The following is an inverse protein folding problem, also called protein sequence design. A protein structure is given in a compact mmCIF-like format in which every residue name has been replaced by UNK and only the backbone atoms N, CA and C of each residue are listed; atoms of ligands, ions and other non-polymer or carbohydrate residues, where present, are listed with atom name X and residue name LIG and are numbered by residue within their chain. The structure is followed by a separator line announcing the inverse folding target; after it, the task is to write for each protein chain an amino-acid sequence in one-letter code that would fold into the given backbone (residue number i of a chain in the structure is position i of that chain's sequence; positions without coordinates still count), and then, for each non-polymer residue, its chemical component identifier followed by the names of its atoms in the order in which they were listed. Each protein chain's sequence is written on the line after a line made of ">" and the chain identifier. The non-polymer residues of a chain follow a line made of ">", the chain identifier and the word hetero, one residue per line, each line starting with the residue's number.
data_IF_295302586890
#
_entry.id   IF_295302586890
#
_cell.length_a   1.000
_cell.length_b   1.000
_cell.length_c   1.000
_cell.angle_alpha   90.00
_cell.angle_beta   90.00
_cell.angle_gamma   90.00
#
_symmetry.space_group_name_H-M   'P 1'
#
loop_
_entity.id
_entity.type
_entity.pdbx_description
1 polymer ?
#
# COMPACT_ATOMS: atom_id res chain seq x y z
N UNK A 1 -29.65 -63.97 -7.83
CA UNK A 1 -29.22 -63.24 -9.13
C UNK A 1 -28.22 -61.82 -8.75
N UNK A 2 -27.24 -62.09 -9.66
CA UNK A 2 -25.99 -61.21 -9.72
C UNK A 2 -26.40 -59.48 -10.51
N UNK A 3 -26.27 -58.73 -10.99
CA UNK A 3 -25.84 -57.81 -12.02
C UNK A 3 -24.67 -57.06 -12.16
N UNK A 4 -24.54 -57.44 -12.98
CA UNK A 4 -22.81 -57.14 -14.20
C UNK A 4 -22.35 -55.87 -13.97
N UNK A 5 -20.88 -55.65 -13.61
CA UNK A 5 -19.90 -54.64 -14.00
C UNK A 5 -19.61 -54.68 -15.26
N UNK A 6 -19.83 -53.12 -15.63
CA UNK A 6 -19.35 -52.08 -16.95
C UNK A 6 -17.98 -51.82 -16.42
N UNK A 7 -16.91 -52.23 -17.40
CA UNK A 7 -15.66 -51.59 -17.34
C UNK A 7 -16.12 -49.99 -18.13
N UNK A 8 -14.88 -49.46 -17.79
CA UNK A 8 -15.00 -48.30 -18.43
C UNK A 8 -13.62 -48.68 -18.69
N UNK A 9 -13.13 -47.66 -20.38
CA UNK A 9 -12.13 -48.08 -21.04
C UNK A 9 -11.07 -46.80 -20.19
N UNK A 10 -9.76 -47.59 -20.28
CA UNK A 10 -7.80 -46.76 -20.42
C UNK A 10 -8.21 -46.32 -21.71
N UNK A 11 -7.42 -44.44 -21.75
CA UNK A 11 -7.21 -44.12 -22.85
C UNK A 11 -5.52 -44.80 -22.90
N UNK A 12 -4.79 -44.53 -24.42
CA UNK A 12 -3.99 -45.41 -24.62
C UNK A 12 -2.84 -44.16 -24.97
N UNK A 13 -1.54 -44.65 -24.53
CA UNK A 13 -0.42 -43.85 -24.50
C UNK A 13 0.17 -43.66 -26.17
N UNK A 14 0.33 -42.15 -25.95
CA UNK A 14 1.10 -42.03 -27.14
C UNK A 14 2.37 -41.39 -27.16
N UNK A 15 3.52 -41.67 -28.22
CA UNK A 15 4.52 -42.23 -28.96
C UNK A 15 5.14 -40.74 -28.15
N UNK A 16 6.33 -40.90 -28.59
CA UNK A 16 7.66 -39.80 -28.06
C UNK A 16 7.98 -39.02 -29.71
N UNK A 17 8.30 -38.26 -29.42
CA UNK A 17 8.60 -37.35 -31.01
C UNK A 17 10.41 -37.29 -30.51
N UNK A 18 11.62 -37.45 -32.10
CA UNK A 18 12.48 -37.54 -31.54
C UNK A 18 13.06 -36.34 -31.79
N UNK A 19 14.73 -36.35 -30.72
CA UNK A 19 15.50 -35.18 -30.72
C UNK A 19 16.22 -34.66 -32.21
N UNK A 20 16.26 -33.24 -32.41
CA UNK A 20 16.76 -32.94 -33.60
C UNK A 20 18.49 -32.96 -33.05
N UNK A 21 19.51 -33.42 -34.29
CA UNK A 21 20.78 -33.70 -34.00
C UNK A 21 21.45 -31.82 -33.74
N UNK A 22 22.76 -31.61 -33.06
CA UNK A 22 23.72 -30.86 -33.41
C UNK A 22 23.99 -30.77 -34.81
N UNK A 23 24.09 -29.66 -35.37
CA UNK A 23 25.21 -28.89 -36.29
C UNK A 23 25.46 -28.07 -36.65
N UNK A 24 26.48 -27.46 -36.64
CA UNK A 24 27.30 -26.46 -37.34
C UNK A 24 27.27 -24.88 -36.94
N UNK A 25 28.79 -24.84 -36.48
CA UNK A 25 29.29 -23.59 -36.72
C UNK A 25 29.14 -22.35 -37.41
N UNK A 26 28.87 -21.22 -37.48
CA UNK A 26 28.47 -19.53 -37.52
C UNK A 26 30.10 -19.00 -37.18
N UNK A 27 30.73 -18.77 -37.90
CA UNK A 27 31.89 -17.50 -38.10
C UNK A 27 31.59 -16.70 -37.43
N UNK A 28 32.64 -15.66 -36.77
CA UNK A 28 32.72 -14.31 -36.56
C UNK A 28 33.10 -13.45 -37.38
N UNK A 29 32.66 -12.45 -37.23
CA UNK A 29 32.81 -11.61 -38.45
C UNK A 29 33.71 -10.42 -37.31
N UNK A 30 34.58 -10.13 -38.35
CA UNK A 30 35.60 -9.19 -38.41
C UNK A 30 35.36 -7.67 -37.98
N UNK A 31 36.06 -7.14 -37.06
CA UNK A 31 35.78 -5.95 -36.53
C UNK A 31 36.23 -4.91 -38.12
N UNK A 32 35.57 -4.12 -38.46
CA UNK A 32 36.07 -2.48 -38.77
C UNK A 32 34.72 -2.10 -39.84
N UNK A 33 34.04 -0.65 -38.75
CA UNK A 33 34.04 0.45 -39.24
C UNK A 33 33.71 1.58 -38.18
N UNK A 34 34.14 3.08 -37.22
CA UNK A 34 34.15 3.85 -36.51
C UNK A 34 32.67 4.60 -37.49
N UNK A 35 31.45 4.90 -36.30
CA UNK A 35 30.96 5.89 -37.40
C UNK A 35 31.26 7.05 -36.38
N UNK A 36 31.34 7.77 -36.57
CA UNK A 36 31.77 9.42 -35.95
C UNK A 36 30.38 9.57 -34.94
N UNK A 37 30.96 9.90 -33.59
CA UNK A 37 30.39 10.21 -32.58
C UNK A 37 29.56 11.69 -32.97
N UNK A 38 27.92 11.97 -32.80
CA UNK A 38 27.58 13.33 -32.62
C UNK A 38 27.94 13.90 -31.93
N UNK A 39 28.53 15.05 -32.63
CA UNK A 39 29.24 16.33 -31.22
C UNK A 39 28.00 17.01 -30.74
N UNK A 40 28.24 17.03 -29.32
CA UNK A 40 27.76 17.64 -27.91
C UNK A 40 27.24 18.62 -28.77
N UNK A 41 26.03 19.14 -29.15
CA UNK A 41 25.47 20.47 -28.46
C UNK A 41 25.29 20.80 -27.06
N UNK A 42 25.99 21.89 -26.87
CA UNK A 42 26.25 22.73 -25.54
C UNK A 42 24.82 22.95 -25.06
N UNK A 43 23.83 22.35 -24.56
CA UNK A 43 22.88 22.68 -23.28
C UNK A 43 23.73 23.45 -22.53
N UNK A 44 23.43 24.89 -21.90
CA UNK A 44 23.37 25.79 -21.11
C UNK A 44 22.78 24.83 -19.62
N UNK A 45 23.96 24.88 -18.95
CA UNK A 45 23.50 23.85 -17.03
C UNK A 45 22.24 24.79 -16.56
N UNK A 46 21.62 24.00 -16.09
CA UNK A 46 20.55 24.24 -15.32
C UNK A 46 20.96 25.03 -14.40
N UNK A 47 20.49 25.92 -13.92
CA UNK A 47 21.10 26.78 -12.89
C UNK A 47 20.62 25.55 -11.45
N UNK A 48 21.62 25.05 -10.58
CA UNK A 48 21.68 24.59 -9.69
C UNK A 48 21.05 25.05 -8.97
N UNK A 49 19.89 24.79 -8.34
CA UNK A 49 19.22 24.86 -6.80
C UNK A 49 20.92 24.75 -5.97
N UNK A 50 21.58 25.71 -5.23
CA UNK A 50 22.36 25.56 -4.37
C UNK A 50 21.76 24.11 -3.33
N UNK A 51 22.75 23.37 -3.31
CA UNK A 51 23.38 21.92 -2.32
C UNK A 51 22.62 22.74 -0.97
N UNK A 52 21.75 22.43 -0.21
CA UNK A 52 21.75 23.24 1.05
C UNK A 52 22.76 22.65 2.22
N UNK A 53 23.42 23.36 2.22
CA UNK A 53 24.56 22.83 3.23
C UNK A 53 23.70 22.78 4.24
N UNK A 54 24.01 21.41 5.13
CA UNK A 54 23.18 20.55 6.15
C UNK A 54 23.40 20.92 7.42
N UNK A 55 23.39 21.94 7.94
CA UNK A 55 23.33 21.97 9.57
C UNK A 55 22.53 23.17 9.87
N UNK A 56 22.08 23.94 9.57
CA UNK A 56 20.87 25.04 9.66
C UNK A 56 19.51 24.47 9.47
N UNK A 57 18.75 24.03 10.14
CA UNK A 57 16.88 24.04 9.85
C UNK A 57 16.92 25.12 9.09
N UNK A 58 16.15 25.22 7.71
CA UNK A 58 15.48 26.49 7.33
C UNK A 58 15.13 27.45 7.88
N UNK A 59 15.63 28.38 7.59
CA UNK A 59 14.75 29.61 8.98
C UNK A 59 13.46 29.98 8.18
N UNK A 60 12.09 29.62 9.08
CA UNK A 60 10.77 29.82 8.84
C UNK A 60 10.58 31.19 7.66
N UNK A 61 11.85 32.23 8.22
CA UNK A 61 11.10 33.14 6.72
C UNK A 61 11.92 33.30 6.06
N UNK A 62 12.24 32.38 5.66
CA UNK A 62 13.31 32.09 3.96
C UNK A 62 12.36 30.81 3.60
N UNK A 63 10.97 30.89 3.58
CA UNK A 63 10.11 29.49 3.02
C UNK A 63 9.86 30.75 2.01
N UNK A 64 9.53 29.83 0.72
CA UNK A 64 8.99 30.30 -0.45
C UNK A 64 7.68 29.61 -1.07
N UNK A 65 6.92 30.76 -1.09
CA UNK A 65 5.05 29.81 -1.43
C UNK A 65 5.42 29.65 -3.12
N UNK A 66 5.31 28.01 -3.27
CA UNK A 66 5.07 27.31 -4.64
C UNK A 66 3.53 27.14 -4.84
N UNK A 67 2.76 28.12 -5.23
CA UNK A 67 1.35 27.62 -5.48
C UNK A 67 1.15 27.61 -6.94
N UNK A 68 1.62 27.36 -7.71
CA UNK A 68 1.30 27.18 -9.20
C UNK A 68 2.43 26.06 -9.79
N UNK A 69 2.45 24.68 -10.90
CA UNK A 69 3.22 24.55 -11.52
C UNK A 69 4.33 25.49 -12.61
N UNK A 70 5.49 25.08 -12.25
CA UNK A 70 6.78 25.90 -12.65
C UNK A 70 6.46 26.70 -14.45
N UNK A 71 5.99 25.27 -14.91
CA UNK A 71 5.73 25.44 -16.55
C UNK A 71 4.10 25.29 -17.30
N UNK A 72 3.45 26.14 -15.82
CA UNK A 72 1.71 26.28 -15.79
C UNK A 72 1.33 24.34 -15.73
N UNK A 73 -0.01 24.90 -16.21
CA UNK A 73 -0.94 23.70 -15.93
C UNK A 73 -0.63 22.58 -16.88
N UNK A 74 -0.70 21.52 -17.53
CA UNK A 74 -0.50 20.76 -18.08
C UNK A 74 -1.90 20.53 -18.75
N UNK A 75 -2.30 19.99 -19.78
CA UNK A 75 -3.46 19.35 -20.40
C UNK A 75 -3.35 18.00 -19.99
N UNK A 76 -4.93 17.93 -19.35
CA UNK A 76 -5.51 16.35 -19.41
C UNK A 76 -5.01 15.31 -20.90
N UNK A 77 -4.27 14.05 -20.54
CA UNK A 77 -4.19 13.05 -21.55
C UNK A 77 -5.30 11.99 -21.35
N UNK A 78 -6.72 12.22 -22.28
CA UNK A 78 -7.77 11.42 -22.00
C UNK A 78 -8.57 11.16 -23.09
N UNK A 79 -7.49 10.91 -24.31
CA UNK A 79 -7.48 10.34 -25.70
C UNK A 79 -6.31 9.36 -25.86
N UNK A 80 -6.58 8.16 -26.56
CA UNK A 80 -5.21 7.17 -26.84
C UNK A 80 -3.95 7.53 -27.66
N UNK A 81 -4.47 9.16 -28.27
CA UNK A 81 -3.58 9.41 -29.54
C UNK A 81 -2.65 10.11 -28.43
N UNK A 82 -3.44 11.09 -27.43
CA UNK A 82 -2.55 11.70 -26.41
C UNK A 82 -1.88 10.61 -25.79
N UNK A 83 -2.27 9.64 -25.34
CA UNK A 83 -1.59 8.71 -24.16
C UNK A 83 -0.41 8.28 -25.17
N UNK A 84 -0.51 7.95 -26.44
CA UNK A 84 0.68 7.24 -27.01
C UNK A 84 1.48 8.22 -27.26
N UNK A 85 1.43 9.80 -27.62
CA UNK A 85 1.94 10.93 -27.36
C UNK A 85 2.93 10.73 -25.84
N UNK A 86 2.21 10.70 -24.74
CA UNK A 86 2.76 11.23 -23.72
C UNK A 86 3.63 9.98 -23.24
N UNK A 87 3.53 8.73 -23.58
CA UNK A 87 4.42 7.30 -23.72
C UNK A 87 5.20 7.66 -24.84
N UNK A 88 5.55 8.31 -25.36
CA UNK A 88 6.41 8.39 -26.48
C UNK A 88 7.59 9.23 -25.67
N UNK A 89 6.89 10.61 -25.49
CA UNK A 89 7.93 11.71 -24.42
C UNK A 89 8.48 11.40 -23.16
N UNK A 90 7.30 10.13 -22.51
CA UNK A 90 8.29 9.73 -21.22
C UNK A 90 9.30 8.89 -21.42
N UNK A 91 9.03 7.88 -22.73
CA UNK A 91 10.27 7.16 -23.26
C UNK A 91 11.64 8.27 -23.74
N UNK A 92 11.38 8.84 -23.98
CA UNK A 92 12.77 10.22 -24.32
C UNK A 92 13.13 11.04 -23.18
N UNK A 93 12.53 11.11 -22.36
CA UNK A 93 12.69 11.67 -20.84
C UNK A 93 14.20 11.40 -20.34
N UNK A 94 14.94 11.85 -19.44
CA UNK A 94 15.71 10.86 -18.38
C UNK A 94 16.04 11.10 -17.26
N UNK A 95 16.56 10.46 -16.84
CA UNK A 95 16.72 10.14 -15.46
C UNK A 95 15.21 10.04 -14.88
N UNK A 96 15.12 9.73 -13.05
CA UNK A 96 13.92 8.88 -12.74
C UNK A 96 12.60 9.93 -13.28
N UNK A 97 11.26 9.00 -12.43
CA UNK A 97 9.98 9.59 -13.07
C UNK A 97 9.54 9.94 -12.02
N UNK A 98 8.75 11.03 -11.61
CA UNK A 98 7.90 11.69 -10.54
C UNK A 98 6.55 10.68 -10.83
N UNK A 99 5.93 9.73 -9.88
CA UNK A 99 4.58 9.59 -9.85
C UNK A 99 4.05 9.80 -8.81
N UNK A 100 2.42 10.21 -9.49
CA UNK A 100 1.63 9.90 -8.07
C UNK A 100 -0.18 9.68 -8.67
N UNK A 101 -1.01 9.27 -8.03
CA UNK A 101 -2.07 8.59 -8.57
C UNK A 101 -3.13 9.00 -6.97
N UNK A 102 -4.20 9.88 -7.84
CA UNK A 102 -5.96 10.58 -7.23
C UNK A 102 -6.69 9.06 -7.31
N UNK A 103 -7.16 8.71 -6.24
CA UNK A 103 -8.61 7.55 -6.33
C UNK A 103 -10.18 8.66 -5.69
N UNK A 104 -11.23 7.94 -6.11
CA UNK A 104 -12.32 8.30 -5.58
C UNK A 104 -12.57 7.27 -4.25
N UNK A 105 -12.33 6.62 -3.52
CA UNK A 105 -12.73 5.54 -2.59
C UNK A 105 -13.84 6.29 -1.71
N UNK A 106 -13.71 7.24 -1.12
CA UNK A 106 -14.76 8.18 -0.75
C UNK A 106 -16.04 8.36 -1.55
N UNK A 107 -16.32 8.11 -2.93
CA UNK A 107 -17.32 8.36 -3.43
C UNK A 107 -17.67 6.67 -4.50
N UNK A 108 -16.79 5.96 -5.27
CA UNK A 108 -16.74 5.33 -5.94
C UNK A 108 -16.55 4.21 -5.09
N UNK A 109 -16.63 2.61 -5.46
CA UNK A 109 -16.41 1.39 -5.01
C UNK A 109 -14.71 1.47 -5.28
N UNK A 110 -14.50 0.14 -4.35
CA UNK A 110 -12.92 0.07 -4.88
C UNK A 110 -11.40 1.28 -4.68
N UNK A 111 -10.23 0.91 -5.40
CA UNK A 111 -9.26 2.03 -4.77
C UNK A 111 -8.79 1.91 -6.33
N UNK A 112 -9.43 2.35 -7.41
CA UNK A 112 -9.03 2.83 -8.54
C UNK A 112 -8.22 4.35 -8.52
N UNK A 113 -7.37 4.56 -9.65
CA UNK A 113 -6.64 5.58 -9.94
C UNK A 113 -7.69 6.18 -11.02
N UNK A 114 -8.05 7.62 -10.41
CA UNK A 114 -8.73 8.60 -11.65
C UNK A 114 -7.97 9.49 -12.49
N UNK A 115 -6.72 9.61 -11.60
CA UNK A 115 -6.31 10.77 -12.20
C UNK A 115 -4.57 10.49 -12.32
N UNK A 116 -3.47 10.02 -13.21
CA UNK A 116 -2.11 9.44 -12.50
C UNK A 116 -1.52 10.70 -12.97
N UNK A 117 -0.68 10.66 -12.36
CA UNK A 117 0.82 12.49 -12.41
C UNK A 117 1.54 11.78 -12.98
N UNK A 118 2.25 12.45 -13.64
CA UNK A 118 3.67 11.84 -14.22
C UNK A 118 4.91 13.18 -14.32
N UNK A 119 5.82 13.23 -13.80
CA UNK A 119 6.96 14.13 -14.14
C UNK A 119 8.11 13.51 -14.33
N UNK A 120 8.83 14.25 -15.67
CA UNK A 120 9.82 13.37 -16.07
C UNK A 120 10.75 14.92 -16.78
N UNK A 121 12.45 14.71 -16.79
CA UNK A 121 13.47 15.80 -16.91
C UNK A 121 12.88 15.70 -18.22
N UNK A 122 13.29 17.05 -18.76
CA UNK A 122 12.90 17.20 -20.70
C UNK A 122 11.51 16.99 -20.91
N UNK A 123 10.55 16.22 -19.93
CA UNK A 123 9.23 16.23 -20.67
C UNK A 123 8.29 17.00 -19.66
N UNK A 124 8.47 17.18 -18.61
CA UNK A 124 7.73 18.42 -17.88
C UNK A 124 6.33 17.60 -17.44
N UNK A 125 5.41 17.90 -17.07
CA UNK A 125 4.33 17.11 -16.02
C UNK A 125 3.21 17.21 -16.85
N UNK A 126 2.45 15.91 -16.63
CA UNK A 126 1.86 15.14 -17.47
C UNK A 126 0.82 14.48 -17.04
N UNK A 127 -0.72 14.24 -17.25
CA UNK A 127 -1.75 14.70 -16.02
C UNK A 127 -2.68 13.90 -17.15
N UNK A 128 -2.95 12.16 -16.83
CA UNK A 128 -3.58 11.19 -17.61
C UNK A 128 -4.95 11.00 -16.92
N UNK A 129 -5.37 10.54 -17.50
CA UNK A 129 -6.87 10.48 -17.12
C UNK A 129 -6.83 8.56 -17.41
N UNK A 130 -7.01 8.02 -16.61
CA UNK A 130 -7.17 6.61 -17.10
C UNK A 130 -8.54 5.81 -17.39
N UNK A 131 -8.99 6.74 -16.68
CA UNK A 131 -10.92 5.78 -17.77
C UNK A 131 -10.86 6.42 -18.77
N UNK A 132 -10.39 7.64 -19.45
CA UNK A 132 -11.17 7.33 -20.47
C UNK A 132 -9.85 7.63 -21.87
N UNK A 133 -8.12 7.93 -20.98
CA UNK A 133 -7.47 7.46 -22.14
C UNK A 133 -7.30 6.00 -23.00
N UNK A 134 -7.75 5.19 -22.23
CA UNK A 134 -7.85 3.98 -22.66
C UNK A 134 -6.93 2.71 -22.39
N UNK A 135 -6.04 2.06 -22.96
CA UNK A 135 -5.06 0.80 -22.03
C UNK A 135 -3.60 1.77 -22.23
N UNK A 136 -2.99 1.01 -20.70
CA UNK A 136 -2.06 1.96 -20.64
C UNK A 136 -1.06 1.07 -20.99
N UNK A 137 -0.94 0.37 -21.96
CA UNK A 137 0.52 -0.58 -22.33
C UNK A 137 1.54 -0.10 -22.69
N UNK A 138 1.17 0.93 -23.40
CA UNK A 138 2.38 1.93 -24.16
C UNK A 138 2.97 2.92 -22.89
N UNK A 139 2.13 3.22 -21.88
CA UNK A 139 2.73 3.92 -20.67
C UNK A 139 3.58 3.03 -20.16
N UNK A 140 2.96 2.03 -19.50
CA UNK A 140 3.58 0.56 -18.90
C UNK A 140 5.08 0.51 -19.79
N UNK A 141 5.18 0.34 -20.89
CA UNK A 141 6.29 0.32 -21.68
C UNK A 141 7.76 1.44 -21.03
N UNK A 142 6.52 2.81 -21.43
CA UNK A 142 7.56 3.79 -21.13
C UNK A 142 8.17 4.13 -19.80
N UNK A 143 7.41 3.89 -18.32
CA UNK A 143 8.06 2.99 -17.25
C UNK A 143 8.47 2.27 -16.61
N UNK A 144 8.98 1.01 -17.70
CA UNK A 144 9.25 0.04 -17.31
C UNK A 144 11.07 0.38 -17.63
N UNK A 145 11.76 0.62 -16.46
CA UNK A 145 13.08 1.08 -16.43
C UNK A 145 13.23 1.84 -15.54
N UNK A 146 13.00 3.06 -16.08
CA UNK A 146 13.32 4.47 -14.94
C UNK A 146 12.86 4.22 -13.30
N UNK A 147 13.77 4.41 -12.87
CA UNK A 147 13.17 5.39 -11.21
C UNK A 147 12.02 5.29 -11.44
N UNK A 148 11.06 5.19 -10.26
CA UNK A 148 9.91 5.55 -9.77
C UNK A 148 10.18 6.48 -8.52
N UNK A 149 9.67 7.86 -8.14
CA UNK A 149 10.13 8.18 -7.18
C UNK A 149 8.64 8.69 -6.93
N UNK A 150 8.00 8.15 -5.85
CA UNK A 150 6.91 8.80 -5.05
C UNK A 150 6.80 8.94 -3.63
N UNK A 151 5.94 9.85 -3.11
CA UNK A 151 5.59 9.97 -1.78
C UNK A 151 4.47 9.11 -1.07
N UNK A 152 5.12 8.05 0.01
CA UNK A 152 4.27 7.05 0.24
C UNK A 152 3.45 5.81 -0.77
N UNK A 153 4.70 5.35 -1.13
CA UNK A 153 4.34 4.84 -2.20
C UNK A 153 3.41 3.59 -2.02
N UNK A 154 3.51 2.89 -0.66
CA UNK A 154 2.43 1.70 -0.21
C UNK A 154 0.87 2.16 -0.57
N UNK A 155 0.72 3.48 -0.70
CA UNK A 155 -0.62 4.13 -0.97
C UNK A 155 -1.15 3.63 -2.64
N UNK A 156 -0.16 4.06 -3.51
CA UNK A 156 -0.42 4.53 -4.66
C UNK A 156 0.02 3.09 -5.85
N UNK A 157 1.08 2.23 -5.08
CA UNK A 157 1.79 1.16 -6.06
C UNK A 157 0.01 0.17 -6.42
N UNK A 158 -0.72 -0.02 -5.08
CA UNK A 158 -1.78 -1.02 -5.73
C UNK A 158 -2.62 -0.80 -6.67
N UNK A 159 -3.07 0.34 -6.50
CA UNK A 159 -3.63 1.51 -7.56
C UNK A 159 -3.05 1.50 -9.40
N UNK A 160 -2.18 1.45 -9.37
CA UNK A 160 -0.99 1.64 -10.37
C UNK A 160 -1.06 0.23 -11.36
N UNK A 161 -0.49 -0.46 -10.22
CA UNK A 161 -0.60 -2.28 -10.85
C UNK A 161 -1.78 -2.90 -10.57
N UNK A 162 -2.86 -2.18 -10.41
CA UNK A 162 -4.21 -3.12 -11.18
C UNK A 162 -4.54 -2.36 -12.51
N UNK A 163 -3.80 -1.21 -12.83
CA UNK A 163 -4.08 -0.79 -14.05
C UNK A 163 -2.37 -0.81 -14.98
N UNK A 164 -1.63 -1.84 -14.17
CA UNK A 164 -0.97 -2.56 -15.15
C UNK A 164 0.12 -2.07 -15.16
N UNK A 165 0.46 -0.64 -14.56
CA UNK A 165 1.53 -0.01 -14.10
C UNK A 165 2.77 -0.94 -13.25
N UNK A 166 4.17 -0.83 -13.15
CA UNK A 166 4.94 -1.52 -12.10
C UNK A 166 6.47 -0.75 -12.16
N UNK A 167 6.98 -0.56 -11.09
CA UNK A 167 8.06 0.37 -10.61
C UNK A 167 9.13 -0.96 -11.35
N UNK A 168 10.03 -0.12 -11.97
CA UNK A 168 11.03 -1.59 -11.82
C UNK A 168 12.23 -1.33 -11.07
N UNK A 169 12.54 -0.30 -10.10
CA UNK A 169 13.15 0.56 -9.37
C UNK A 169 12.20 1.96 -8.58
N UNK A 170 12.59 2.20 -7.13
CA UNK A 170 11.64 3.01 -6.61
C UNK A 170 12.37 3.86 -5.67
N UNK A 171 12.16 4.65 -5.35
CA UNK A 171 12.71 5.84 -4.37
C UNK A 171 11.34 6.20 -3.64
N UNK A 172 10.97 6.34 -2.50
CA UNK A 172 9.61 6.86 -1.33
C UNK A 172 10.50 7.99 -0.85
N UNK A 173 9.98 9.31 -0.73
CA UNK A 173 10.00 10.50 0.13
C UNK A 173 9.94 10.54 1.11
N UNK A 174 8.84 9.89 1.57
CA UNK A 174 8.32 9.55 2.86
C UNK A 174 9.11 8.27 3.82
N UNK A 175 9.45 7.70 3.31
CA UNK A 175 10.25 6.43 3.94
C UNK A 175 11.68 7.17 3.63
N UNK A 176 12.30 7.82 3.24
CA UNK A 176 13.32 8.35 3.00
C UNK A 176 13.41 9.70 4.51
N UNK A 177 12.26 10.31 4.41
CA UNK A 177 12.26 11.36 5.68
C UNK A 177 11.85 11.00 6.82
N UNK A 178 11.24 9.82 7.09
CA UNK A 178 11.19 9.08 8.01
C UNK A 178 12.80 8.25 8.62
N UNK A 179 13.43 7.67 7.61
CA UNK A 179 14.61 7.32 7.65
C UNK A 179 15.51 8.11 8.44
N UNK A 180 15.25 9.71 7.99
CA UNK A 180 16.59 10.85 8.42
C UNK A 180 15.45 11.01 9.89
N UNK A 181 15.08 10.79 10.14
CA UNK A 181 14.21 10.79 11.50
C UNK A 181 13.26 12.36 11.45
N UNK A 182 12.87 13.16 10.14
CA UNK A 182 12.24 14.22 10.18
C UNK A 182 10.59 13.80 11.20
N UNK A 183 10.15 14.88 11.88
CA UNK A 183 8.82 14.42 12.66
C UNK A 183 7.45 15.10 11.74
N UNK A 184 7.62 15.72 11.11
CA UNK A 184 6.98 15.83 9.98
C UNK A 184 6.81 15.55 8.45
N UNK A 185 6.30 13.96 8.28
CA UNK A 185 6.84 13.51 7.35
C UNK A 185 5.34 13.62 5.76
N UNK A 186 4.47 14.07 5.79
CA UNK A 186 3.63 14.70 4.68
C UNK A 186 4.56 15.39 4.02
N UNK A 187 3.91 15.38 2.35
CA UNK A 187 4.57 15.63 1.28
C UNK A 187 4.96 17.70 1.55
N UNK A 188 4.03 18.14 1.47
CA UNK A 188 4.24 19.44 1.61
C UNK A 188 5.07 19.82 2.91
N UNK A 189 5.04 19.13 4.15
CA UNK A 189 6.33 19.69 5.00
C UNK A 189 7.36 19.22 4.66
N UNK A 190 7.89 17.86 4.26
CA UNK A 190 9.34 17.12 3.75
C UNK A 190 9.41 18.49 2.58
N UNK A 191 9.40 18.92 1.89
CA UNK A 191 9.16 19.76 0.83
C UNK A 191 9.83 20.86 1.33
N UNK A 192 8.92 21.64 2.19
CA UNK A 192 9.02 23.16 3.02
C UNK A 192 10.48 22.62 3.78
N UNK A 193 10.50 21.50 4.56
CA UNK A 193 12.12 21.42 5.69
C UNK A 193 13.03 21.14 4.62
N UNK A 194 12.74 20.55 3.31
CA UNK A 194 14.39 20.00 2.86
C UNK A 194 14.55 21.66 1.81
N UNK A 195 13.03 21.67 0.74
CA UNK A 195 13.73 22.91 -0.34
C UNK A 195 13.48 23.68 -0.01
N UNK A 196 12.64 24.28 1.19
CA UNK A 196 12.37 26.17 1.44
C UNK A 196 11.13 25.95 0.57
N UNK A 197 10.29 25.02 0.15
CA UNK A 197 9.03 25.85 -0.68
C UNK A 197 7.81 24.88 0.02
N UNK A 198 6.98 26.06 -0.29
CA UNK A 198 5.48 25.65 0.39
C UNK A 198 4.62 25.59 -1.20
N UNK A 199 4.15 24.16 -0.56
CA UNK A 199 3.10 24.35 -1.60
C UNK A 199 1.76 24.66 -1.24
N UNK A 200 0.75 25.17 -2.32
CA UNK A 200 -0.46 24.94 -1.75
C UNK A 200 -1.40 23.88 -1.44
N UNK A 201 -1.82 24.16 -0.17
CA UNK A 201 -3.10 23.26 0.56
C UNK A 201 -4.20 23.04 -0.48
N UNK A 202 -5.10 21.63 -1.24
CA UNK A 202 -6.42 21.73 -0.97
C UNK A 202 -6.17 20.58 -1.81
N UNK A 203 -7.86 20.25 -1.23
CA UNK A 203 -8.33 19.00 -2.41
C UNK A 203 -8.01 17.26 -2.57
N UNK A 204 -7.29 17.06 -1.41
CA UNK A 204 -6.92 15.54 -0.61
C UNK A 204 -7.88 14.76 -0.97
N UNK A 205 -9.15 15.22 -0.44
CA UNK A 205 -10.17 14.58 0.19
C UNK A 205 -11.18 14.55 -1.63
N UNK A 206 -11.02 15.29 -2.40
CA UNK A 206 -12.16 15.57 -3.80
C UNK A 206 -12.92 14.21 -4.56
N UNK A 207 -13.54 14.15 -4.93
CA UNK A 207 -14.23 13.48 -5.96
C UNK A 207 -13.28 13.46 -7.25
N UNK A 208 -12.50 12.40 -7.19
CA UNK A 208 -11.50 12.46 -8.31
C UNK A 208 -12.64 11.55 -9.49
N UNK A 209 -13.22 11.07 -9.32
CA UNK A 209 -14.40 10.79 -10.65
C UNK A 209 -15.07 11.73 -10.70
N UNK A 210 -14.76 13.12 -11.20
CA UNK A 210 -16.06 13.93 -11.14
C UNK A 210 -15.32 14.15 -13.10
N UNK A 211 -16.09 14.51 -13.79
CA UNK A 211 -16.09 14.82 -15.21
C UNK A 211 -16.69 15.77 -15.82
N UNK A 212 -16.40 16.90 -16.24
CA UNK A 212 -14.54 17.39 -16.29
C UNK A 212 -13.77 17.77 -15.01
N UNK A 213 -12.39 17.48 -14.79
CA UNK A 213 -11.87 17.71 -13.64
C UNK A 213 -11.92 19.43 -13.22
N UNK A 214 -11.97 20.08 -12.33
CA UNK A 214 -11.74 21.60 -11.50
C UNK A 214 -10.38 21.73 -12.44
N UNK A 215 -10.32 22.70 -12.83
CA UNK A 215 -8.69 23.72 -12.94
C UNK A 215 -7.85 23.58 -11.15
N UNK A 216 -8.46 23.99 -10.46
CA UNK A 216 -8.32 24.26 -9.12
C UNK A 216 -7.74 22.31 -9.00
N UNK A 217 -8.49 21.24 -8.81
CA UNK A 217 -7.83 20.03 -8.58
C UNK A 217 -6.51 19.49 -9.80
N UNK A 218 -6.63 20.04 -10.91
CA UNK A 218 -5.48 20.03 -11.83
C UNK A 218 -4.00 20.80 -11.29
N UNK A 219 -4.35 21.71 -10.87
CA UNK A 219 -2.98 22.50 -10.22
C UNK A 219 -2.72 21.84 -9.14
N UNK A 220 -3.43 21.53 -7.90
CA UNK A 220 -2.92 20.26 -6.79
C UNK A 220 -2.48 19.28 -7.36
N UNK A 221 -2.63 18.31 -8.28
CA UNK A 221 -2.53 16.98 -8.83
C UNK A 221 -1.22 17.06 -9.43
N UNK A 222 -1.02 18.41 -10.61
CA UNK A 222 0.66 18.70 -10.95
C UNK A 222 1.65 19.37 -9.88
N UNK A 223 1.04 19.57 -8.56
CA UNK A 223 1.87 20.22 -7.85
C UNK A 223 2.83 18.83 -6.93
N UNK A 224 1.92 17.87 -6.80
CA UNK A 224 2.17 16.66 -5.79
C UNK A 224 3.71 15.80 -6.44
N UNK A 225 3.27 15.76 -7.82
CA UNK A 225 4.81 15.15 -8.67
C UNK A 225 5.77 16.66 -9.07
N UNK A 226 5.62 18.21 -9.09
CA UNK A 226 6.27 19.00 -9.62
C UNK A 226 8.07 19.04 -8.77
N UNK A 227 8.03 18.47 -7.67
CA UNK A 227 9.27 18.99 -6.59
C UNK A 227 10.00 17.40 -6.34
N UNK A 228 9.06 16.43 -6.94
CA UNK A 228 9.18 15.35 -6.34
C UNK A 228 10.91 14.93 -7.25
N UNK A 229 11.07 15.23 -7.90
CA UNK A 229 12.98 15.12 -8.50
C UNK A 229 13.89 15.93 -7.65
N UNK A 230 14.01 16.74 -7.31
CA UNK A 230 14.80 17.82 -6.45
C UNK A 230 14.31 17.57 -4.93
N UNK A 231 13.55 17.00 -4.84
CA UNK A 231 13.00 16.34 -2.82
C UNK A 231 13.78 15.43 -3.17
N UNK A 232 13.72 14.18 -4.12
CA UNK A 232 14.61 13.06 -4.01
C UNK A 232 16.23 13.29 -4.46
N UNK A 233 16.45 14.08 -4.90
CA UNK A 233 18.08 14.08 -5.12
C UNK A 233 18.86 14.72 -3.82
N UNK A 234 17.69 15.57 -3.22
CA UNK A 234 18.08 16.21 -1.55
C UNK A 234 18.36 15.42 -0.78
N UNK A 235 17.25 14.23 -0.91
CA UNK A 235 16.78 13.25 0.75
C UNK A 235 18.19 12.02 0.23
N UNK A 236 18.14 11.77 -0.97
CA UNK A 236 19.00 11.05 -1.38
C UNK A 236 20.45 11.39 -0.94
N UNK A 237 20.81 12.69 -1.00
CA UNK A 237 22.19 13.19 -0.61
C UNK A 237 22.49 13.46 1.06
N UNK A 238 20.78 13.73 1.61
CA UNK A 238 21.16 13.30 3.04
C UNK A 238 21.22 12.02 3.92
N UNK A 239 20.72 11.10 3.06
CA UNK A 239 20.54 9.17 3.42
C UNK A 239 22.25 9.09 3.20
N UNK A 240 22.49 9.52 2.59
CA UNK A 240 24.36 9.18 1.87
C UNK A 240 24.95 9.34 3.21
N UNK A 241 24.78 11.01 3.63
CA UNK A 241 25.58 11.17 4.53
C UNK A 241 25.29 10.84 6.14
N UNK A 242 24.24 10.43 6.08
CA UNK A 242 23.73 9.96 7.49
C UNK A 242 23.85 8.05 7.44
N UNK A 243 25.23 7.81 6.38
CA UNK A 243 24.82 6.45 6.46
C UNK A 243 23.57 5.24 6.05
N UNK A 244 22.79 5.81 5.84
CA UNK A 244 21.17 5.25 5.43
C UNK A 244 20.87 5.18 4.19
N UNK A 245 21.83 5.38 3.08
CA UNK A 245 21.10 4.92 1.70
C UNK A 245 20.95 3.80 1.92
N UNK A 246 21.52 2.44 2.22
CA UNK A 246 21.53 1.24 2.12
C UNK A 246 20.49 0.51 2.82
N UNK A 247 19.99 1.31 4.03
CA UNK A 247 18.73 1.34 4.40
C UNK A 247 17.57 1.43 3.56
N UNK A 248 17.54 2.70 3.60
CA UNK A 248 16.72 3.41 2.22
C UNK A 248 16.71 2.16 1.17
N UNK A 249 17.52 1.87 0.70
CA UNK A 249 17.30 0.97 -0.89
C UNK A 249 16.72 -0.53 -0.15
N UNK A 250 16.71 -0.60 0.52
CA UNK A 250 16.45 -2.33 1.45
C UNK A 250 14.66 -1.74 1.68
N UNK A 251 14.47 -0.65 2.27
CA UNK A 251 12.77 -0.02 2.85
C UNK A 251 12.34 0.10 1.31
N UNK A 252 13.00 0.60 0.06
CA UNK A 252 11.96 0.46 -1.23
C UNK A 252 12.10 -0.28 -1.96
N UNK A 253 12.46 -0.84 -1.65
CA UNK A 253 12.37 -2.51 -2.42
C UNK A 253 11.63 -3.36 -1.78
N UNK A 254 11.24 -3.56 -0.44
CA UNK A 254 10.63 -3.87 0.26
C UNK A 254 9.15 -3.54 0.02
N UNK A 255 8.99 -2.04 -0.29
CA UNK A 255 7.41 -1.40 -0.81
C UNK A 255 7.13 -1.76 -1.94
N UNK A 256 7.94 -2.08 -3.12
CA UNK A 256 8.10 -2.38 -4.11
C UNK A 256 7.54 -3.33 -4.59
N UNK A 257 8.05 -4.70 -3.65
CA UNK A 257 8.02 -5.87 -4.34
C UNK A 257 6.97 -6.64 -3.28
N UNK A 258 6.29 -5.58 -2.57
CA UNK A 258 5.47 -6.22 -1.20
C UNK A 258 4.05 -6.55 -2.27
N UNK A 259 3.85 -7.76 -2.10
CA UNK A 259 2.70 -8.45 -2.44
C UNK A 259 1.52 -7.82 -2.29
N UNK A 260 0.15 -7.91 -3.10
CA UNK A 260 -1.02 -7.09 -2.61
C UNK A 260 -1.58 -8.01 -1.16
N UNK A 261 -2.02 -6.90 -0.77
CA UNK A 261 -2.84 -8.03 0.94
C UNK A 261 -3.28 -9.00 0.49
N UNK A 262 -3.29 -9.80 1.02
CA UNK A 262 -4.77 -10.87 0.98
C UNK A 262 -5.57 -10.08 1.24
N UNK A 263 -7.00 -11.20 0.86
CA UNK A 263 -8.19 -10.48 1.29
C UNK A 263 -9.11 -10.99 2.66
N UNK A 264 -9.12 -9.60 3.42
CA UNK A 264 -9.95 -9.84 4.85
C UNK A 264 -10.59 -10.76 5.16
N UNK A 265 -9.95 -11.75 5.87
CA UNK A 265 -11.24 -12.99 6.35
C UNK A 265 -12.30 -12.18 7.12
N UNK A 266 -13.45 -12.43 7.55
CA UNK A 266 -14.62 -11.86 7.98
C UNK A 266 -14.61 -10.53 7.91
N UNK A 267 -14.17 -9.17 7.01
CA UNK A 267 -14.16 -8.05 6.87
C UNK A 267 -15.56 -7.23 7.47
N UNK A 268 -16.82 -7.97 7.44
CA UNK A 268 -17.53 -7.42 7.84
C UNK A 268 -17.85 -7.08 10.17
N UNK A 269 -16.49 -8.10 10.41
CA UNK A 269 -16.28 -8.17 11.78
C UNK A 269 -15.48 -6.55 12.16
N UNK A 270 -15.08 -6.36 11.39
CA UNK A 270 -14.27 -4.53 11.20
C UNK A 270 -15.21 -3.37 11.36
N UNK A 271 -16.58 -3.79 11.00
CA UNK A 271 -17.50 -2.56 10.85
C UNK A 271 -17.42 -1.71 12.56
N UNK A 272 -17.19 -0.29 12.18
CA UNK A 272 -17.40 0.24 13.67
C UNK A 272 -18.52 0.10 14.49
N UNK A 273 -18.22 -0.03 15.82
CA UNK A 273 -18.92 -0.31 16.96
C UNK A 273 -19.40 -1.62 16.87
N UNK A 274 -19.16 -2.66 15.71
CA UNK A 274 -19.81 -4.06 15.77
C UNK A 274 -19.26 -4.56 16.82
N UNK A 275 -17.80 -4.43 17.54
CA UNK A 275 -17.18 -5.42 18.37
C UNK A 275 -17.82 -4.84 19.78
N UNK A 276 -18.19 -4.19 20.01
CA UNK A 276 -18.64 -3.29 21.42
C UNK A 276 -19.90 -4.13 21.70
N UNK A 277 -20.77 -3.64 20.50
CA UNK A 277 -22.45 -3.24 20.11
C UNK A 277 -23.25 -5.06 20.19
N UNK A 278 -22.41 -5.80 18.89
CA UNK A 278 -22.60 -6.91 18.54
C UNK A 278 -22.42 -8.18 18.89
N UNK A 279 -23.22 -8.78 19.99
CA UNK A 279 -22.41 -9.95 21.05
C UNK A 279 -22.75 -11.00 20.75
N UNK A 280 -24.13 -11.61 20.02
CA UNK A 280 -24.90 -12.78 20.12
C UNK A 280 -24.63 -12.83 18.34
N UNK A 281 -24.06 -14.93 18.61
CA UNK A 281 -24.54 -15.17 17.09
C UNK A 281 -25.20 -15.18 16.08
N UNK A 282 -26.48 -14.69 16.29
CA UNK A 282 -27.29 -14.62 15.77
C UNK A 282 -27.23 -12.84 15.37
N UNK A 283 -27.23 -12.05 16.11
CA UNK A 283 -26.42 -10.68 15.78
C UNK A 283 -25.81 -10.58 14.79
N UNK A 284 -24.11 -11.22 14.91
CA UNK A 284 -23.15 -11.66 14.23
C UNK A 284 -23.53 -11.94 12.71
N UNK A 285 -24.66 -12.78 12.61
CA UNK A 285 -25.38 -13.47 11.74
C UNK A 285 -25.77 -12.27 10.14
N UNK A 286 -26.73 -11.34 11.51
CA UNK A 286 -27.56 -10.56 10.82
C UNK A 286 -26.63 -9.44 10.12
N UNK A 287 -25.51 -8.94 11.03
CA UNK A 287 -24.15 -7.58 10.35
C UNK A 287 -23.54 -8.28 9.10
N UNK A 288 -23.04 -9.75 9.25
CA UNK A 288 -22.26 -10.63 8.02
C UNK A 288 -23.35 -10.53 6.42
N UNK A 289 -25.03 -10.89 6.85
CA UNK A 289 -25.95 -10.71 5.62
C UNK A 289 -26.02 -9.50 4.99
N UNK A 290 -25.89 -8.61 6.15
CA UNK A 290 -25.93 -7.03 5.88
C UNK A 290 -24.94 -6.24 5.19
N UNK A 291 -23.89 -7.02 5.46
CA UNK A 291 -22.45 -6.61 4.87
C UNK A 291 -22.27 -7.23 3.47
N UNK A 292 -22.49 -8.37 3.53
CA UNK A 292 -22.12 -8.66 2.27
C UNK A 292 -23.16 -8.32 1.21
N UNK A 293 -24.37 -8.11 1.56
CA UNK A 293 -25.31 -7.30 0.83
C UNK A 293 -25.60 -6.16 0.24
N UNK A 294 -25.05 -5.15 1.14
CA UNK A 294 -24.28 -3.73 1.22
C UNK A 294 -23.22 -3.83 0.32
N UNK A 295 -21.89 -4.77 0.41
CA UNK A 295 -20.97 -4.44 -0.55
C UNK A 295 -21.18 -4.76 -1.70
N UNK A 296 -22.24 -5.90 -2.34
CA UNK A 296 -22.66 -6.54 -3.39
C UNK A 296 -23.46 -5.19 -4.05
N UNK A 297 -24.48 -4.53 -3.17
CA UNK A 297 -24.84 -3.29 -4.20
C UNK A 297 -23.94 -1.90 -3.98
N UNK A 298 -23.22 -2.05 -3.59
CA UNK A 298 -21.87 -0.86 -3.29
C UNK A 298 -21.29 -1.06 -5.15
N UNK A 299 -20.88 -2.78 -4.97
CA UNK A 299 -19.95 -2.72 -6.63
C UNK A 299 -21.28 -2.66 -7.55
N UNK A 300 -22.32 -2.83 -7.76
CA UNK A 300 -23.69 -2.50 -8.46
C UNK A 300 -23.48 -1.77 -9.04
N UNK A 301 -23.28 -0.43 -8.14
CA UNK A 301 -23.30 0.80 -8.59
C UNK A 301 -22.06 1.64 -8.35
N UNK A 302 -20.78 0.73 -8.33
CA UNK A 302 -20.06 1.10 -7.96
C UNK A 302 -19.81 3.16 -6.94
N UNK A 303 -20.27 2.70 -6.31
CA UNK A 303 -20.43 3.38 -5.04
C UNK A 303 -19.94 2.81 -3.72
N UNK A 304 -19.37 4.02 -2.94
CA UNK A 304 -18.37 3.72 -1.69
C UNK A 304 -19.48 2.91 -0.72
N UNK A 305 -19.55 1.95 -0.48
CA UNK A 305 -20.49 1.00 0.67
C UNK A 305 -21.09 2.01 1.74
N UNK A 306 -20.31 3.08 2.48
CA UNK A 306 -21.38 3.87 3.53
C UNK A 306 -21.90 4.50 2.84
N UNK A 307 -22.31 4.84 1.76
CA UNK A 307 -23.33 5.78 0.83
C UNK A 307 -24.16 4.67 0.38
N UNK A 308 -24.11 4.03 0.51
CA UNK A 308 -25.51 3.05 0.16
C UNK A 308 -25.82 2.69 1.15
N UNK A 309 -25.38 2.05 2.13
CA UNK A 309 -25.67 1.76 3.20
C UNK A 309 -24.90 2.35 4.70
N UNK A 310 -24.94 3.20 5.81
CA UNK A 310 -23.97 3.79 6.79
C UNK A 310 -23.75 2.14 7.65
N UNK A 311 -22.63 2.07 7.94
CA UNK A 311 -22.18 1.42 9.08
C UNK A 311 -22.92 1.17 10.11
N UNK A 312 -23.43 2.45 10.65
CA UNK A 312 -24.38 2.11 11.88
C UNK A 312 -25.90 1.65 11.69
N UNK A 313 -26.48 1.83 10.39
CA UNK A 313 -27.61 0.64 9.90
C UNK A 313 -27.31 -0.85 10.55
N UNK A 314 -26.13 -1.18 9.70
CA UNK A 314 -25.92 -2.49 10.00
C UNK A 314 -25.54 -2.71 11.34
N UNK A 315 -25.04 -1.92 12.40
CA UNK A 315 -25.44 -2.22 13.82
C UNK A 315 -26.31 -2.11 14.10
N UNK A 316 -27.25 -0.92 14.21
CA UNK A 316 -28.54 -0.96 14.46
C UNK A 316 -29.24 -2.51 14.16
N UNK A 317 -29.31 -2.64 13.02
CA UNK A 317 -30.49 -3.79 12.58
C UNK A 317 -29.58 -5.14 13.52
N UNK A 318 -28.63 -5.14 13.37
CA UNK A 318 -28.01 -6.31 14.22
C UNK A 318 -28.12 -6.81 15.41
N UNK A 319 -28.26 -5.41 15.84
CA UNK A 319 -28.69 -5.22 17.62
C UNK A 319 -30.47 -5.66 17.89
N UNK A 320 -31.08 -4.48 17.09
CA UNK A 320 -32.17 -4.62 17.02
C UNK A 320 -33.32 -6.10 16.83
N UNK A 321 -32.40 -6.68 16.20
CA UNK A 321 -32.69 -8.03 15.47
C UNK A 321 -34.58 -8.01 14.91
N UNK A 322 -34.85 -6.87 13.75
CA UNK A 322 -36.04 -6.90 13.34
C UNK A 322 -36.66 -8.23 12.94
N UNK A 323 -37.76 -8.41 13.47
CA UNK A 323 -38.66 -9.69 13.06
C UNK A 323 -39.53 -9.43 11.67
N UNK A 324 -39.54 -8.45 11.13
CA UNK A 324 -40.44 -8.05 10.05
C UNK A 324 -39.71 -6.54 9.34
N UNK A 325 -40.16 -6.69 7.89
CA UNK A 325 -39.57 -5.20 7.09
C UNK A 325 -39.67 -3.91 7.69
N UNK A 326 -40.75 -4.56 8.50
CA UNK A 326 -41.98 -2.85 9.09
C UNK A 326 -40.92 -2.01 10.42
N UNK A 327 -40.66 -3.58 11.36
CA UNK A 327 -39.25 -3.50 12.07
C UNK A 327 -38.15 -2.79 11.95
N UNK A 328 -37.57 -3.26 10.88
CA UNK A 328 -36.55 -3.20 10.27
C UNK A 328 -36.42 -1.79 9.81
N UNK A 329 -37.86 -1.07 8.91
CA UNK A 329 -37.73 0.60 8.50
C UNK A 329 -38.32 1.62 9.57
N UNK A 330 -38.10 0.96 10.32
CA UNK A 330 -38.49 1.77 11.73
C UNK A 330 -37.51 2.08 12.30
N UNK A 331 -36.16 1.60 12.05
CA UNK A 331 -35.31 2.26 12.73
C UNK A 331 -34.77 3.34 11.95
N UNK A 332 -34.19 4.07 12.46
CA UNK A 332 -33.77 5.89 12.19
C UNK A 332 -32.43 5.76 11.28
N UNK A 333 -31.75 4.61 11.12
CA UNK A 333 -30.46 4.60 10.43
C UNK A 333 -30.74 3.77 9.24
N UNK A 334 -32.37 3.51 8.55
CA UNK A 334 -32.78 2.98 7.55
C UNK A 334 -33.56 4.16 7.17
N UNK A 335 -33.87 5.46 7.48
CA UNK A 335 -34.54 6.38 6.98
C UNK A 335 -33.98 7.69 5.26
N UNK A 336 -32.53 7.14 5.12
CA UNK A 336 -32.13 7.45 4.16
C UNK A 336 -32.92 7.16 3.14
N UNK A 337 -32.82 7.96 1.84
CA UNK A 337 -33.31 8.07 0.45
C UNK A 337 -32.66 6.70 0.01
N UNK A 338 -31.52 6.00 0.15
CA UNK A 338 -30.86 5.22 -0.85
C UNK A 338 -31.27 3.86 -0.03
N UNK A 339 -31.20 3.80 1.27
CA UNK A 339 -31.51 3.00 2.27
C UNK A 339 -33.10 2.28 2.17
N UNK A 340 -34.06 3.52 1.56
CA UNK A 340 -35.62 3.03 1.79
C UNK A 340 -35.64 2.53 0.23
N UNK A 341 -34.86 3.08 -0.94
CA UNK A 341 -35.06 2.50 -2.37
C UNK A 341 -34.61 0.85 -1.82
N UNK A 342 -34.12 0.09 -1.53
CA UNK A 342 -33.62 -1.16 -1.25
C UNK A 342 -34.02 -2.03 -0.16
N UNK A 343 -35.18 -1.48 0.80
CA UNK A 343 -35.41 -1.71 1.90
C UNK A 343 -36.05 -3.77 1.66
N UNK A 344 -36.10 -4.24 0.48
CA UNK A 344 -36.38 -5.72 0.33
C UNK A 344 -35.26 -6.33 0.51
N UNK A 345 -33.83 -5.41 0.01
CA UNK A 345 -32.74 -6.09 -0.18
C UNK A 345 -32.12 -6.34 1.07
N UNK A 346 -32.38 -5.29 1.61
CA UNK A 346 -31.89 -5.19 3.35
C UNK A 346 -32.66 -6.60 4.33
N UNK A 347 -34.28 -6.76 4.01
CA UNK A 347 -34.90 -7.25 4.50
C UNK A 347 -34.47 -8.61 3.92
N UNK A 348 -34.21 -8.97 3.04
CA UNK A 348 -34.24 -10.28 2.79
C UNK A 348 -32.50 -10.85 3.01
N UNK A 349 -31.99 -9.67 3.32
CA UNK A 349 -30.47 -10.14 3.83
C UNK A 349 -30.53 -10.46 5.51
N UNK A 350 -31.50 -9.83 6.33
CA UNK A 350 -31.92 -9.99 7.23
C UNK A 350 -32.37 -11.59 7.94
N UNK A 351 -33.50 -11.55 7.08
CA UNK A 351 -34.63 -12.93 6.87
C UNK A 351 -33.58 -14.18 6.97
N UNK A 352 -32.76 -14.47 5.95
CA UNK A 352 -31.52 -15.15 5.44
C UNK A 352 -30.85 -15.70 6.84
N UNK A 353 -30.14 -14.24 7.52
CA UNK A 353 -29.60 -14.08 9.12
C UNK A 353 -30.63 -14.67 10.08
N UNK A 354 -31.77 -14.89 9.97
CA UNK A 354 -32.67 -15.09 11.03
C UNK A 354 -32.73 -16.74 10.96
N UNK A 355 -32.77 -16.86 9.41
CA UNK A 355 -33.40 -18.39 9.18
C UNK A 355 -32.00 -19.44 9.20
N UNK A 356 -31.07 -18.94 9.18
CA UNK A 356 -29.95 -19.77 9.40
C UNK A 356 -29.64 -20.94 10.62
N UNK A 357 -29.27 -22.05 10.42
CA UNK A 357 -29.78 -22.98 11.69
C UNK A 357 -28.22 -22.68 12.72
N UNK A 358 -28.44 -22.79 13.80
CA UNK A 358 -27.75 -22.50 15.08
C UNK A 358 -25.81 -22.97 14.68
N UNK A 359 -25.92 -23.97 14.41
CA UNK A 359 -24.69 -24.31 13.48
C UNK A 359 -23.64 -23.79 12.75
N UNK A 360 -24.51 -22.71 12.12
CA UNK A 360 -23.99 -22.38 10.63
C UNK A 360 -23.79 -20.79 11.45
N UNK A 361 -24.40 -20.35 12.39
CA UNK A 361 -23.91 -19.15 13.11
C UNK A 361 -22.80 -18.52 13.07
N UNK A 362 -22.45 -17.15 12.63
CA UNK A 362 -20.94 -17.20 12.75
C UNK A 362 -20.48 -17.23 14.38
N UNK A 363 -19.37 -17.49 15.37
CA UNK A 363 -18.79 -17.69 16.52
C UNK A 363 -18.59 -16.26 16.87
N UNK A 364 -18.86 -15.81 17.86
CA UNK A 364 -18.69 -14.47 19.09
C UNK A 364 -17.47 -13.90 18.92
N UNK A 365 -16.12 -14.81 18.80
CA UNK A 365 -15.09 -14.55 18.66
C UNK A 365 -14.63 -15.27 17.32
N UNK A 366 -14.02 -14.40 16.42
CA UNK A 366 -13.48 -15.13 15.34
C UNK A 366 -12.40 -16.01 15.78
N UNK A 367 -12.40 -17.20 15.32
CA UNK A 367 -11.28 -18.15 15.65
C UNK A 367 -9.94 -17.33 14.38
N UNK A 368 -8.90 -17.34 15.65
CA UNK A 368 -7.37 -16.86 15.08
C UNK A 368 -7.11 -17.74 13.47
N UNK A 369 -6.79 -16.96 12.65
CA UNK A 369 -6.15 -17.51 11.89
C UNK A 369 -4.95 -18.10 12.11
N UNK A 370 -4.65 -19.22 10.81
CA UNK A 370 -2.70 -19.91 11.52
C UNK A 370 -1.64 -18.77 11.18
N UNK A 371 -1.46 -18.84 12.44
CA UNK A 371 -0.09 -17.48 12.77
C UNK A 371 -0.33 -16.73 13.44
N UNK A 372 -1.76 -16.59 13.48
CA UNK A 372 -2.32 -15.12 14.48
C UNK A 372 -2.07 -15.08 15.68
N UNK A 373 -1.49 -14.35 16.01
CA UNK A 373 -1.21 -14.31 18.14
C UNK A 373 -2.21 -14.03 18.58
N UNK A 374 -3.25 -14.37 20.16
CA UNK A 374 -4.46 -13.72 20.61
C UNK A 374 -3.74 -12.24 21.08
N UNK A 375 -4.75 -11.20 21.03
CA UNK A 375 -4.51 -10.11 21.67
C UNK A 375 -3.27 -9.42 22.46
N UNK A 376 -2.77 -9.00 22.64
CA UNK A 376 -1.53 -8.65 23.80
C UNK A 376 -2.36 -8.43 25.26
N UNK A 377 -3.40 -7.95 25.14
CA UNK A 377 -3.82 -7.32 26.56
C UNK A 377 -4.58 -8.89 26.83
N UNK A 378 -4.84 -9.94 26.33
CA UNK A 378 -4.96 -11.22 27.12
C UNK A 378 -3.71 -12.01 27.84
N UNK A 379 -2.22 -11.69 27.09
CA UNK A 379 -0.96 -11.98 27.35
C UNK A 379 -1.02 -12.25 29.11
N UNK A 380 -1.08 -10.76 29.99
CA UNK A 380 -0.70 -11.07 31.37
C UNK A 380 -1.66 -12.18 32.06
N UNK A 381 -2.96 -12.59 31.84
CA UNK A 381 -3.41 -13.70 32.26
C UNK A 381 -3.29 -14.41 31.73
N UNK A 382 -2.75 -14.73 30.20
CA UNK A 382 -2.85 -16.62 30.35
C UNK A 382 -1.57 -17.14 29.07
N UNK A 383 -0.36 -16.09 29.39
CA UNK A 383 1.10 -15.84 28.79
C UNK A 383 1.83 -15.08 29.61
N UNK A 384 2.23 -14.86 30.36
CA UNK A 384 2.54 -13.96 31.58
C UNK A 384 3.93 -13.88 31.30
N UNK A 385 4.94 -14.94 30.74
CA UNK A 385 6.37 -14.55 30.08
C UNK A 385 6.35 -14.16 28.48
N UNK A 386 5.28 -14.10 27.65
CA UNK A 386 4.92 -13.52 26.72
C UNK A 386 4.58 -12.15 26.92
N UNK A 387 4.19 -11.52 27.82
CA UNK A 387 3.75 -10.23 28.25
C UNK A 387 4.59 -9.76 28.47
N UNK A 388 5.70 -9.83 29.81
CA UNK A 388 6.79 -9.48 30.07
C UNK A 388 7.84 -9.35 28.73
N UNK A 389 8.08 -10.14 28.56
CA UNK A 389 9.11 -10.20 27.16
C UNK A 389 8.70 -9.22 25.97
N UNK A 390 7.21 -8.86 25.68
CA UNK A 390 7.22 -8.05 24.94
C UNK A 390 6.99 -7.14 25.95
N UNK A 391 7.10 -6.27 26.96
CA UNK A 391 7.56 -4.86 27.34
C UNK A 391 9.09 -4.62 27.45
N UNK A 392 9.97 -5.84 27.31
CA UNK A 392 11.13 -5.52 27.40
C UNK A 392 11.68 -5.49 25.93
N UNK A 393 11.26 -6.30 24.76
CA UNK A 393 10.96 -5.94 23.62
C UNK A 393 11.04 -4.50 22.82
N UNK A 394 9.53 -4.26 23.70
CA UNK A 394 9.71 -2.66 22.78
C UNK A 394 9.69 -1.92 23.95
N UNK A 395 10.64 -2.11 24.88
CA UNK A 395 11.74 -1.02 25.49
C UNK A 395 12.98 -0.84 24.72
N UNK A 396 13.59 -2.05 24.54
CA UNK A 396 14.33 -2.14 24.17
C UNK A 396 14.77 -1.25 22.12
N UNK A 397 13.40 -1.65 21.51
CA UNK A 397 13.51 -1.27 20.29
C UNK A 397 13.09 0.41 20.07
N UNK A 398 12.82 0.60 21.51
CA UNK A 398 12.35 2.06 21.48
C UNK A 398 13.32 3.15 21.81
N UNK A 399 14.20 2.44 22.55
CA UNK A 399 15.69 3.30 22.98
C UNK A 399 16.53 2.78 22.03
N UNK A 400 17.11 1.94 21.32
CA UNK A 400 17.70 2.00 20.08
C UNK A 400 17.15 2.78 18.71
N UNK A 401 15.94 2.95 18.68
CA UNK A 401 15.05 3.50 17.32
C UNK A 401 15.62 5.48 17.65
N UNK A 402 15.88 5.68 19.38
CA UNK A 402 15.88 6.87 19.33
C UNK A 402 16.99 7.19 19.31
N UNK A 403 17.93 6.27 19.59
CA UNK A 403 19.58 6.27 19.44
C UNK A 403 19.80 6.53 17.91
N UNK A 404 19.28 5.60 17.11
CA UNK A 404 20.14 5.90 15.97
C UNK A 404 18.71 6.70 14.63
N UNK A 405 17.99 7.54 15.53
CA UNK A 405 17.13 8.59 14.59
C UNK A 405 15.93 8.12 13.81
N UNK A 406 15.32 6.94 14.09
CA UNK A 406 14.34 5.95 13.24
C UNK A 406 13.29 5.82 14.18
N UNK A 407 11.72 5.91 13.65
CA UNK A 407 10.81 5.36 14.01
C UNK A 407 10.62 4.38 14.48
N UNK A 408 10.41 3.46 16.09
CA UNK A 408 10.46 2.56 16.29
C UNK A 408 9.74 1.24 15.63
N UNK A 409 8.63 1.71 14.79
CA UNK A 409 8.37 0.73 13.96
C UNK A 409 9.03 0.42 12.56
N UNK A 410 9.39 1.74 12.07
CA UNK A 410 10.65 1.27 11.46
C UNK A 410 11.47 0.23 11.28
N UNK A 411 12.09 1.02 12.19
CA UNK A 411 13.29 -0.84 12.88
C UNK A 411 12.70 -1.97 13.43
N UNK A 412 11.63 -1.73 13.65
CA UNK A 412 11.07 -3.05 13.83
C UNK A 412 9.75 -3.30 13.98
N UNK A 413 8.84 -3.91 12.96
CA UNK A 413 7.46 -4.18 13.02
C UNK A 413 6.80 -4.31 14.58
N UNK A 414 5.64 -3.61 14.89
CA UNK A 414 4.85 -4.34 16.57
C UNK A 414 4.35 -5.39 16.03
N UNK A 415 4.02 -6.13 14.51
CA UNK A 415 3.73 -7.71 14.39
C UNK A 415 5.38 -8.32 14.59
N UNK A 416 6.34 -7.78 14.32
CA UNK A 416 7.81 -8.60 14.71
C UNK A 416 7.65 -8.90 15.90
N UNK A 417 7.69 -7.57 16.93
CA UNK A 417 8.02 -7.34 17.96
C UNK A 417 7.04 -8.81 18.71
N UNK A 418 5.69 -8.48 18.76
CA UNK A 418 4.48 -9.24 19.20
C UNK A 418 5.14 -10.72 19.14
N UNK A 419 5.41 -11.40 18.03
CA UNK A 419 5.68 -12.82 17.24
C UNK A 419 7.35 -13.32 18.26
N UNK A 420 8.16 -11.91 17.99
CA UNK A 420 9.64 -12.45 19.10
C UNK A 420 9.48 -12.85 20.64
N UNK A 421 8.22 -11.64 21.33
CA UNK A 421 8.24 -11.80 22.73
C UNK A 421 7.19 -12.83 22.76
N UNK A 422 6.08 -13.63 21.90
CA UNK A 422 5.54 -14.62 22.15
C UNK A 422 6.13 -16.08 21.91
N UNK A 423 6.97 -15.99 21.14
CA UNK A 423 8.17 -17.56 21.43
C UNK A 423 9.10 -17.65 21.94
N UNK A 424 9.69 -16.39 22.48
CA UNK A 424 10.65 -16.13 23.54
C UNK A 424 9.83 -16.91 25.20
N UNK A 425 8.10 -16.15 25.10
CA UNK A 425 7.59 -16.31 26.38
C UNK A 425 7.41 -17.63 26.37
N UNK A 426 7.08 -18.49 25.25
CA UNK A 426 6.64 -20.10 25.21
C UNK A 426 8.02 -20.92 25.32
N UNK A 427 8.85 -20.25 25.23
CA UNK A 427 10.35 -21.30 25.47
C UNK A 427 10.89 -20.95 27.05
N UNK A 428 10.36 -19.55 27.46
CA UNK A 428 10.23 -19.84 28.95
C UNK A 428 9.76 -21.10 29.98
N UNK A 429 8.47 -21.16 29.20
CA UNK A 429 7.17 -21.59 30.26
C UNK A 429 7.53 -22.84 29.83
N UNK A 430 8.31 -23.48 28.82
CA UNK A 430 8.79 -25.01 28.44
C UNK A 430 9.81 -25.04 29.36
N UNK A 431 10.65 -24.33 30.01
CA UNK A 431 11.82 -24.44 30.71
C UNK A 431 13.01 -24.10 30.44
N UNK A 432 12.96 -22.83 29.30
CA UNK A 432 14.68 -22.21 28.72
C UNK A 432 14.86 -21.68 30.39
N UNK A 433 16.36 -21.95 30.25
CA UNK A 433 17.20 -21.01 31.17
C UNK A 433 18.50 -20.09 30.72
N UNK A 434 18.65 -20.71 29.45
CA UNK A 434 19.64 -19.93 29.12
C UNK A 434 19.22 -18.92 28.40
N UNK A 435 20.34 -17.79 28.57
CA UNK A 435 20.50 -16.28 27.52
C UNK A 435 19.90 -16.49 25.98
N UNK A 436 18.97 -15.34 25.96
CA UNK A 436 18.84 -15.80 24.23
C UNK A 436 19.96 -14.50 23.53
N UNK A 437 20.88 -15.55 22.27
CA UNK A 437 22.01 -14.64 21.63
C UNK A 437 21.68 -13.98 20.62
N UNK A 438 22.44 -12.15 19.97
CA UNK A 438 22.54 -11.69 19.01
C UNK A 438 21.89 -12.63 17.79
N UNK A 439 22.65 -13.91 17.48
CA UNK A 439 22.60 -14.85 16.55
C UNK A 439 20.80 -15.70 16.46
N UNK A 440 20.50 -16.19 17.82
CA UNK A 440 19.17 -16.39 17.22
C UNK A 440 18.45 -15.11 17.11
N UNK A 441 18.18 -14.14 17.76
CA UNK A 441 17.30 -13.09 17.46
C UNK A 441 17.57 -12.85 15.54
N UNK A 442 18.46 -12.65 15.13
CA UNK A 442 18.49 -12.57 13.86
C UNK A 442 18.09 -13.50 12.80
N UNK A 443 18.42 -14.85 13.19
CA UNK A 443 17.79 -15.88 12.83
C UNK A 443 15.92 -15.74 12.82
N UNK A 444 15.32 -15.55 13.62
CA UNK A 444 13.64 -15.43 13.92
C UNK A 444 13.35 -14.00 13.47
N UNK A 445 14.44 -13.00 13.27
CA UNK A 445 13.84 -11.95 12.59
C UNK A 445 13.83 -12.30 11.15
N UNK A 446 14.67 -12.71 10.70
CA UNK A 446 14.69 -12.52 9.03
C UNK A 446 13.72 -13.70 8.86
N UNK A 447 13.38 -14.77 9.78
CA UNK A 447 12.50 -15.85 9.59
C UNK A 447 11.13 -15.32 9.36
N UNK A 448 10.91 -13.82 10.08
CA UNK A 448 9.37 -13.38 10.04
C UNK A 448 9.78 -12.39 9.20
N UNK A 449 11.01 -12.13 8.49
CA UNK A 449 10.64 -11.21 7.01
C UNK A 449 11.30 -9.40 6.91
N UNK A 450 12.07 -9.62 8.35
CA UNK A 450 12.51 -8.41 9.17
C UNK A 450 14.13 -8.06 7.78
N UNK A 451 14.41 -6.61 7.47
CA UNK A 451 15.16 -7.00 6.31
C UNK A 451 16.54 -7.03 6.86
N UNK A 452 17.53 -6.93 6.17
CA UNK A 452 18.83 -6.98 6.77
C UNK A 452 19.68 -5.89 7.58
N UNK A 453 19.20 -4.93 7.49
CA UNK A 453 19.55 -3.44 7.98
C UNK A 453 18.77 -3.74 9.75
N UNK A 454 17.51 -4.41 9.39
CA UNK A 454 16.85 -4.27 10.61
C UNK A 454 17.36 -5.15 11.62
N UNK A 455 17.73 -6.25 10.72
CA UNK A 455 18.14 -7.29 11.58
C UNK A 455 19.75 -6.98 12.11
N UNK A 456 20.63 -6.24 11.68
CA UNK A 456 21.82 -5.48 12.27
C UNK A 456 21.68 -4.76 13.36
N UNK A 457 20.82 -4.27 12.97
CA UNK A 457 20.11 -2.82 13.98
C UNK A 457 19.89 -3.46 15.67
N UNK A 458 18.42 -4.32 14.97
CA UNK A 458 17.73 -5.05 16.34
C UNK A 458 18.10 -5.93 17.04
N UNK A 459 18.63 -6.70 16.33
CA UNK A 459 19.65 -7.77 16.99
C UNK A 459 20.57 -7.92 18.43
N UNK A 460 21.35 -6.84 18.04
CA UNK A 460 22.47 -6.56 18.98
C UNK A 460 21.87 -5.89 20.61
N UNK A 461 20.72 -4.98 20.27
CA UNK A 461 19.97 -4.13 21.06
C UNK A 461 19.18 -5.69 22.40
N UNK A 462 18.31 -6.63 21.75
CA UNK A 462 17.66 -7.19 21.85
C UNK A 462 18.10 -8.42 22.80
N UNK A 463 19.08 -9.02 22.10
CA UNK A 463 20.15 -9.24 23.09
C UNK A 463 20.69 -9.34 24.38
N UNK A 464 21.18 -8.01 24.33
CA UNK A 464 21.18 -7.13 25.82
C UNK A 464 20.46 -6.46 26.34
N UNK A 465 19.12 -6.49 26.15
CA UNK A 465 17.88 -6.46 27.37
C UNK A 465 17.35 -7.78 27.39
N UNK A 466 17.36 -8.72 26.59
CA UNK A 466 16.91 -10.06 26.84
C UNK A 466 17.54 -11.60 27.23
N UNK A 467 19.01 -11.28 27.37
CA UNK A 467 19.82 -11.51 27.98
C UNK A 467 20.66 -11.55 29.29
#
# INVERSE_FOLDING_TARGET
>A
MTPRRTGVPRPAATSAAPRPAATSAVPRPTASSAVPRPTASSAEPRPAVPPGTTDHPINPHDIVDYPRPKDGLPEITATPTQLNRAAQLLAAGRGPVAVDAERASGFRYGQDAYLIQLRRDGVGTLLIDPVTAGPLTELATALDGPEWILHAADQDIPCLTARGLKAASLFDTELAARLLGRQHVGLGAVIEETLGLRLAKDHAAADWSTRPLPASWLTYAALDVELLIDLRDALATELEAAGKDQWAAQEFEHVRTKPAKPAKVDPWRKTPRAGSSVRSPRSLAILRELWNSREQLAAELDRTPSKVLPHQALVAAAVARPRSRRKMSALKEFSSRQARQNQERWWRAIERALELPDDELPPTRAPLAPGELPHPRSWQRHHAAAAERLTEVRAAIRQHAEEIRVPQELLLTPECQRHLAWDLGAEIEAGRTGRVTAQEISERLAAMGARPWQIEQASPALAAALG
#
